data_IF_100977408936
#
_entry.id   IF_100977408936
#
_cell.length_a   1.000
_cell.length_b   1.000
_cell.length_c   1.000
_cell.angle_alpha   90.00
_cell.angle_beta   90.00
_cell.angle_gamma   90.00
#
_symmetry.space_group_name_H-M   'P 1'
#
loop_
_entity.id
_entity.type
_entity.pdbx_description
1 polymer ?
#
# COMPACT_ATOMS: atom_id res chain seq x y z
N UNK A 1 -14.21 12.38 -8.44
CA UNK A 1 -12.60 11.68 -8.33
C UNK A 1 -13.26 9.88 -9.13
N UNK A 2 -12.41 9.42 -9.63
CA UNK A 2 -12.41 8.31 -9.87
C UNK A 2 -12.30 7.03 -9.16
N UNK A 3 -11.24 7.15 -8.32
CA UNK A 3 -10.64 5.83 -7.56
C UNK A 3 -11.73 6.58 -5.89
N UNK A 4 -12.22 5.28 -5.33
CA UNK A 4 -12.43 5.55 -3.81
C UNK A 4 -11.21 5.23 -2.81
N UNK A 5 -10.58 6.45 -2.52
CA UNK A 5 -9.27 6.27 -0.98
C UNK A 5 -10.36 5.48 -0.07
N UNK A 6 -11.71 5.59 0.34
CA UNK A 6 -11.71 4.96 1.64
C UNK A 6 -11.91 3.32 1.27
N UNK A 7 -12.27 3.00 -0.02
CA UNK A 7 -11.74 1.71 0.06
C UNK A 7 -10.26 0.71 0.07
N UNK A 8 -9.43 1.80 -1.05
CA UNK A 8 -8.19 1.63 -0.96
C UNK A 8 -7.48 1.58 0.37
N UNK A 9 -7.79 2.43 1.32
CA UNK A 9 -7.29 2.36 2.73
C UNK A 9 -8.18 1.10 3.65
N UNK A 10 -8.70 0.72 3.47
CA UNK A 10 -9.70 -0.24 4.16
C UNK A 10 -8.91 -1.51 3.68
N UNK A 11 -8.89 -1.60 2.37
CA UNK A 11 -7.97 -2.81 1.74
C UNK A 11 -6.37 -2.89 2.31
N UNK A 12 -5.64 -1.85 2.56
CA UNK A 12 -4.44 -1.65 2.89
C UNK A 12 -4.17 -1.95 4.19
N UNK A 13 -5.10 -1.44 5.71
CA UNK A 13 -4.81 -1.88 6.58
C UNK A 13 -5.90 -3.05 6.59
N UNK A 14 -6.75 -3.84 6.33
CA UNK A 14 -6.91 -5.30 6.31
C UNK A 14 -6.14 -6.32 5.73
N UNK A 15 -5.14 -5.98 4.61
CA UNK A 15 -3.89 -6.37 4.42
C UNK A 15 -2.46 -6.26 5.12
N UNK A 16 -2.32 -5.48 5.45
CA UNK A 16 -1.34 -4.97 6.79
C UNK A 16 -1.82 -5.55 8.06
N UNK A 17 -2.71 -5.67 8.56
CA UNK A 17 -3.43 -6.57 9.68
C UNK A 17 -3.19 -7.82 9.23
N UNK A 18 -3.86 -8.01 8.38
CA UNK A 18 -3.93 -10.34 7.77
C UNK A 18 -2.10 -10.30 7.80
N UNK A 19 -1.63 -9.63 7.09
CA UNK A 19 -0.16 -10.36 6.74
C UNK A 19 0.47 -9.75 8.40
N UNK A 20 0.49 -9.13 9.06
CA UNK A 20 1.23 -9.23 10.78
C UNK A 20 1.04 -10.26 11.20
N UNK A 21 -0.63 -10.29 11.28
CA UNK A 21 -0.74 -12.00 11.85
C UNK A 21 -0.75 -13.10 11.58
N UNK A 22 -0.34 -13.23 10.10
CA UNK A 22 0.32 -14.42 9.35
C UNK A 22 1.68 -14.76 9.94
N UNK A 23 2.78 -13.53 9.71
CA UNK A 23 4.07 -13.43 9.77
C UNK A 23 4.00 -14.13 11.43
N UNK A 24 3.42 -13.24 12.49
CA UNK A 24 3.19 -13.79 13.95
C UNK A 24 2.86 -15.39 13.92
N UNK A 25 2.46 -16.03 13.49
CA UNK A 25 1.64 -17.54 13.44
C UNK A 25 2.77 -17.99 12.59
N UNK A 26 3.74 -17.59 11.69
CA UNK A 26 4.96 -17.99 11.11
C UNK A 26 5.67 -18.27 12.00
N UNK A 27 6.47 -16.99 12.29
CA UNK A 27 6.97 -17.53 13.40
C UNK A 27 6.94 -18.12 14.41
N UNK A 28 5.86 -18.42 15.32
CA UNK A 28 5.04 -18.90 16.08
C UNK A 28 5.46 -20.38 15.87
N UNK A 29 4.39 -20.85 14.78
CA UNK A 29 4.37 -22.12 14.69
C UNK A 29 5.82 -22.66 13.67
N UNK A 30 6.58 -22.22 13.29
CA UNK A 30 7.71 -22.78 11.89
C UNK A 30 8.80 -22.33 12.19
N UNK A 31 9.15 -21.01 13.02
CA UNK A 31 9.76 -19.79 13.46
C UNK A 31 10.95 -19.57 11.47
N UNK A 32 9.68 -19.42 10.62
CA UNK A 32 9.75 -18.78 9.39
C UNK A 32 9.65 -17.11 9.65
N UNK A 33 10.44 -16.19 9.28
CA UNK A 33 10.94 -14.90 9.09
C UNK A 33 10.40 -14.43 7.61
N UNK A 34 9.74 -13.63 7.75
CA UNK A 34 9.41 -12.93 6.53
C UNK A 34 10.32 -11.97 5.88
N UNK A 35 10.51 -11.79 4.80
CA UNK A 35 11.73 -10.35 4.77
C UNK A 35 11.24 -9.17 4.64
N UNK A 36 11.28 -8.09 5.11
CA UNK A 36 11.01 -6.75 5.94
C UNK A 36 10.70 -6.21 4.81
N UNK A 37 11.48 -6.05 3.69
CA UNK A 37 11.17 -5.64 2.44
C UNK A 37 9.31 -6.05 1.81
N UNK A 38 9.39 -7.32 2.16
CA UNK A 38 8.09 -8.31 1.45
C UNK A 38 6.89 -7.43 2.10
N UNK A 39 7.26 -7.54 3.56
CA UNK A 39 6.18 -7.20 4.27
C UNK A 39 5.71 -5.76 4.53
N UNK A 40 6.29 -4.60 3.53
CA UNK A 40 6.09 -3.76 3.68
C UNK A 40 5.29 -3.12 2.43
N UNK A 41 6.24 -3.99 1.20
CA UNK A 41 5.03 -4.21 -0.07
C UNK A 41 4.13 -4.74 -0.44
N UNK A 42 3.97 -5.35 0.71
CA UNK A 42 2.65 -6.67 0.44
C UNK A 42 0.87 -6.03 0.46
N UNK A 43 0.99 -5.00 1.28
CA UNK A 43 0.04 -4.30 1.78
C UNK A 43 -0.22 -3.12 0.73
N UNK A 44 0.61 -2.36 0.51
CA UNK A 44 0.30 -1.25 -1.27
C UNK A 44 -0.06 -2.29 -2.33
N UNK A 45 0.80 -2.88 -2.40
CA UNK A 45 0.40 -4.01 -3.99
C UNK A 45 -1.08 -4.22 -3.87
N UNK A 46 -1.92 -5.00 -2.70
CA UNK A 46 -2.62 -5.64 -3.09
C UNK A 46 -3.86 -4.79 -2.96
N UNK A 47 -3.67 -3.92 -2.34
CA UNK A 47 -4.69 -2.59 -1.77
C UNK A 47 -4.49 -1.57 -4.06
N UNK A 48 -3.66 -1.73 -4.10
CA UNK A 48 -3.72 -1.01 -5.69
C UNK A 48 -3.89 -2.04 -6.81
N UNK A 49 -3.72 -2.99 -6.73
CA UNK A 49 -4.53 -3.68 -7.65
C UNK A 49 -5.56 -3.96 -7.24
N UNK A 50 -6.32 -4.36 -6.21
CA UNK A 50 -7.77 -4.28 -6.23
C UNK A 50 -8.70 -3.21 -6.37
N UNK A 51 -7.75 -2.11 -6.24
CA UNK A 51 -8.21 -0.77 -6.27
C UNK A 51 -8.62 -0.59 -8.25
N UNK A 52 -7.63 -1.19 -8.97
CA UNK A 52 -7.17 -1.05 -10.32
C UNK A 52 -8.67 -1.99 -11.39
N UNK A 53 -8.46 -3.18 -10.42
CA UNK A 53 -9.50 -4.02 -10.73
C UNK A 53 -11.15 -3.36 -10.61
N UNK A 54 -11.54 -2.65 -9.35
CA UNK A 54 -12.40 -1.92 -9.27
C UNK A 54 -12.88 -0.92 -10.38
N UNK A 55 -11.93 -0.32 -10.65
CA UNK A 55 -12.00 1.21 -11.50
C UNK A 55 -12.23 0.54 -12.69
N UNK A 56 -11.19 -0.81 -13.55
CA UNK A 56 -11.56 -1.44 -14.34
C UNK A 56 -12.88 -1.41 -14.45
N UNK A 57 -13.68 -2.49 -13.65
CA UNK A 57 -15.26 -2.24 -13.23
C UNK A 57 -16.43 -1.25 -13.79
N UNK A 58 -15.81 0.09 -13.03
CA UNK A 58 -16.69 0.96 -13.14
C UNK A 58 -16.89 1.21 -14.54
N UNK A 59 -15.59 1.75 -15.19
CA UNK A 59 -14.99 2.71 -16.42
C UNK A 59 -14.83 1.82 -17.58
N UNK A 60 -14.85 0.57 -17.17
CA UNK A 60 -13.97 -0.53 -18.38
C UNK A 60 -13.21 0.71 -19.12
N UNK A 61 -12.42 1.15 -19.27
CA UNK A 61 -11.20 1.92 -20.28
C UNK A 61 -9.55 1.88 -19.21
N UNK A 62 -8.64 2.62 -19.94
CA UNK A 62 -7.91 2.22 -19.40
C UNK A 62 -7.23 3.52 -18.87
N UNK A 63 -7.15 3.98 -17.34
CA UNK A 63 -6.54 4.85 -17.21
C UNK A 63 -5.72 5.45 -17.67
N UNK A 64 -5.57 6.87 -18.29
CA UNK A 64 -4.81 8.19 -19.22
C UNK A 64 -3.30 8.25 -18.21
N UNK A 65 -2.65 8.02 -18.75
CA UNK A 65 -0.85 7.88 -18.28
C UNK A 65 -0.71 8.66 -16.84
N UNK A 66 -0.78 10.06 -17.33
CA UNK A 66 -1.42 11.30 -16.07
C UNK A 66 -2.35 10.98 -15.11
N UNK A 67 -3.45 10.29 -15.37
CA UNK A 67 -4.52 10.36 -14.07
C UNK A 67 -3.68 9.01 -13.47
N UNK A 68 -3.29 7.80 -14.24
CA UNK A 68 -3.04 6.91 -13.61
C UNK A 68 -1.88 7.32 -12.08
N UNK A 69 -0.71 8.32 -12.81
CA UNK A 69 0.56 8.33 -11.88
C UNK A 69 -0.39 9.60 -10.49
N UNK A 70 -1.11 10.40 -10.58
CA UNK A 70 -2.09 11.71 -9.86
C UNK A 70 -2.69 9.90 -8.57
N UNK A 71 -3.46 9.14 -9.70
CA UNK A 71 -4.13 8.18 -8.70
C UNK A 71 -3.12 7.36 -7.47
N UNK A 72 -1.73 7.44 -8.23
CA UNK A 72 -0.83 6.52 -7.23
C UNK A 72 -0.47 7.62 -6.24
N UNK A 73 -0.03 8.53 -6.67
CA UNK A 73 0.39 9.64 -6.30
C UNK A 73 -0.38 9.59 -4.46
N UNK A 74 -2.44 9.61 -5.30
CA UNK A 74 -2.93 9.77 -3.66
C UNK A 74 -3.23 8.82 -2.78
N UNK A 75 -2.80 7.51 -3.68
CA UNK A 75 -2.88 6.53 -3.16
C UNK A 75 -1.76 5.97 -2.08
N UNK A 76 -0.59 6.77 -2.49
CA UNK A 76 0.86 7.14 -1.50
C UNK A 76 0.74 7.87 -0.52
N UNK A 77 0.06 8.78 -0.81
CA UNK A 77 -0.36 10.09 0.54
C UNK A 77 -1.27 9.21 1.39
N UNK A 78 -2.31 8.32 0.82
CA UNK A 78 -3.50 7.74 2.01
C UNK A 78 -1.87 6.68 3.02
N UNK A 79 -1.01 6.04 1.87
CA UNK A 79 -0.47 5.30 2.80
C UNK A 79 0.87 5.95 3.74
N UNK A 80 0.99 7.51 3.26
CA UNK A 80 1.70 8.18 4.37
C UNK A 80 0.82 8.73 5.64
N UNK A 81 -0.48 8.98 5.26
CA UNK A 81 -1.05 9.52 6.56
C UNK A 81 -1.16 8.14 7.73
N UNK A 82 -1.61 6.76 7.37
CA UNK A 82 -1.87 5.85 8.08
C UNK A 82 -0.19 5.50 8.67
N UNK A 83 0.92 5.45 7.96
CA UNK A 83 1.94 5.36 9.06
C UNK A 83 2.38 6.61 9.55
N UNK A 84 2.23 7.71 9.32
CA UNK A 84 2.35 8.66 10.65
C UNK A 84 1.49 8.85 11.55
N UNK A 85 0.31 8.34 11.30
CA UNK A 85 -0.72 8.17 12.24
C UNK A 85 -0.04 6.89 13.50
N UNK A 86 0.30 6.14 12.85
CA UNK A 86 0.56 4.75 13.69
C UNK A 86 2.38 5.24 14.28
N UNK A 87 3.11 6.10 13.61
CA UNK A 87 4.14 6.39 14.07
C UNK A 87 3.98 7.22 15.18
N UNK A 88 3.04 8.51 15.13
CA UNK A 88 2.37 9.29 16.20
C UNK A 88 2.32 8.54 17.22
N UNK A 89 1.68 7.64 17.35
CA UNK A 89 0.68 7.13 18.31
C UNK A 89 1.83 5.97 19.04
N UNK A 90 2.57 5.41 18.38
CA UNK A 90 3.95 4.95 18.81
C UNK A 90 4.50 5.84 19.95
N UNK A 91 5.22 6.96 19.22
CA UNK A 91 5.86 7.76 19.73
C UNK A 91 5.22 8.44 21.29
N UNK A 92 3.98 8.66 21.39
CA UNK A 92 3.24 8.64 22.69
C UNK A 92 3.18 8.05 23.46
N UNK A 93 3.18 6.52 23.18
CA UNK A 93 3.22 5.43 24.35
C UNK A 93 4.69 5.10 24.42
N UNK A 94 5.37 5.37 23.63
CA UNK A 94 6.92 4.76 23.73
C UNK A 94 8.26 6.47 23.39
N UNK A 95 8.33 7.28 24.80
CA UNK A 95 8.94 8.14 24.18
C UNK A 95 10.06 7.84 24.13
N UNK A 96 10.74 7.08 24.83
CA UNK A 96 12.07 6.22 24.75
C UNK A 96 12.61 6.44 22.93
N UNK A 97 11.50 5.72 21.95
CA UNK A 97 12.32 5.94 20.41
C UNK A 97 12.46 7.36 20.23
N UNK A 98 11.58 8.80 20.89
CA UNK A 98 11.82 10.20 20.48
C UNK A 98 13.35 10.31 20.83
N UNK A 99 14.28 9.77 19.69
CA UNK A 99 15.85 9.98 19.89
C UNK A 99 15.83 11.41 18.40
N UNK A 100 16.04 12.47 19.00
CA UNK A 100 16.89 13.54 17.74
C UNK A 100 17.35 13.17 17.05
N UNK A 101 18.47 12.31 17.47
CA UNK A 101 19.53 12.24 16.62
C UNK A 101 19.02 10.91 15.42
N UNK A 102 18.19 10.41 15.61
CA UNK A 102 17.23 9.05 15.22
C UNK A 102 16.33 9.73 13.69
N UNK A 103 15.84 10.81 14.26
CA UNK A 103 14.70 11.60 13.47
C UNK A 103 15.22 11.61 12.00
N UNK A 104 16.11 12.54 11.91
CA UNK A 104 17.05 12.53 10.37
C UNK A 104 16.86 11.26 9.69
N UNK A 105 17.37 10.31 10.20
CA UNK A 105 17.78 8.61 9.31
C UNK A 105 16.35 8.62 9.62
N UNK A 106 15.67 8.21 10.00
CA UNK A 106 13.99 8.03 9.82
C UNK A 106 12.88 8.82 9.04
N UNK A 107 13.36 9.86 8.77
CA UNK A 107 12.77 10.83 7.90
C UNK A 107 13.06 10.29 6.36
N UNK A 108 14.47 10.38 6.12
CA UNK A 108 15.21 9.60 4.83
C UNK A 108 14.56 8.15 4.76
N UNK A 109 14.79 7.48 5.69
CA UNK A 109 13.72 6.28 5.34
C UNK A 109 12.75 5.68 5.16
N UNK A 110 11.57 6.89 5.71
CA UNK A 110 10.37 7.61 4.94
C UNK A 110 10.24 7.94 4.07
N UNK A 111 11.03 8.61 3.46
CA UNK A 111 10.88 9.01 2.15
C UNK A 111 11.06 8.35 1.34
N UNK A 112 12.06 7.48 1.62
CA UNK A 112 12.52 6.47 0.11
C UNK A 112 11.80 5.28 0.04
N UNK A 113 10.96 5.05 1.16
CA UNK A 113 10.31 3.82 1.51
C UNK A 113 8.90 4.45 0.51
N UNK A 114 8.36 5.82 0.90
CA UNK A 114 7.15 6.66 0.11
C UNK A 114 7.28 6.29 -0.88
N UNK A 115 8.77 6.50 -2.01
CA UNK A 115 9.21 6.84 -3.23
C UNK A 115 8.63 5.10 -3.44
N UNK A 116 9.32 4.10 -2.76
CA UNK A 116 8.79 2.46 -3.26
C UNK A 116 7.35 2.47 -3.42
N UNK A 117 6.63 2.58 -2.29
CA UNK A 117 5.37 2.72 -2.33
C UNK A 117 4.35 3.60 -3.29
N UNK A 118 5.04 4.67 -4.24
CA UNK A 118 4.39 5.34 -5.09
C UNK A 118 4.61 4.15 -6.48
N UNK A 119 5.79 3.46 -6.54
CA UNK A 119 6.62 2.96 -7.54
C UNK A 119 5.06 1.80 -7.78
N UNK A 120 5.40 0.60 -6.52
CA UNK A 120 4.19 -0.12 -6.04
C UNK A 120 2.81 0.13 -6.22
N UNK A 121 2.58 1.50 -6.18
CA UNK A 121 0.95 1.53 -6.31
C UNK A 121 0.88 2.22 -8.15
N UNK A 122 1.84 2.34 -8.68
CA UNK A 122 1.67 2.70 -9.90
C UNK A 122 1.41 1.60 -10.66
N UNK A 123 2.40 0.51 -10.64
CA UNK A 123 2.72 -0.52 -11.29
C UNK A 123 1.03 -1.46 -10.99
N UNK A 124 1.03 -1.84 -9.50
CA UNK A 124 0.13 -2.77 -9.61
C UNK A 124 -1.41 -2.17 -10.21
N UNK A 125 -1.49 -1.13 -9.49
CA UNK A 125 -2.92 -0.01 -10.67
C UNK A 125 -3.27 -0.62 -11.90
N UNK A 126 -2.21 0.06 -12.49
CA UNK A 126 -2.27 -0.36 -13.69
C UNK A 126 -2.09 -2.01 -14.10
N UNK A 127 -1.33 -2.93 -13.51
CA UNK A 127 -1.93 -4.06 -13.85
C UNK A 127 -3.17 -4.72 -13.23
N UNK A 128 -3.91 -4.25 -11.91
CA UNK A 128 -5.18 -4.28 -11.99
C UNK A 128 -5.59 -4.02 -12.70
N UNK A 129 -6.03 -2.95 -13.64
CA UNK A 129 -6.75 -2.52 -14.58
C UNK A 129 -6.56 -3.44 -15.48
N UNK A 130 -5.88 -3.62 -16.31
CA UNK A 130 -5.33 -4.72 -17.35
C UNK A 130 -6.10 -5.97 -17.27
N UNK A 131 -5.70 -6.33 -16.20
CA UNK A 131 -5.96 -8.15 -15.59
C UNK A 131 -7.57 -7.82 -15.77
N UNK A 132 -8.09 -6.95 -15.59
CA UNK A 132 -9.73 -6.91 -15.32
C UNK A 132 -10.16 -6.93 -16.45
N UNK A 133 -9.63 -6.02 -16.96
CA UNK A 133 -10.40 -5.35 -18.80
C UNK A 133 -10.01 -6.56 -19.20
N UNK A 134 -9.33 -7.12 -19.41
CA UNK A 134 -8.69 -8.54 -20.35
C UNK A 134 -9.82 -9.99 -19.55
N UNK A 135 -9.86 -9.49 -18.43
CA UNK A 135 -11.22 -10.68 -18.14
C UNK A 135 -12.21 -10.14 -18.64
N UNK A 136 -12.99 -8.92 -18.66
CA UNK A 136 -14.43 -8.62 -18.97
C UNK A 136 -14.54 -9.03 -20.06
N UNK A 137 -13.44 -8.59 -21.51
CA UNK A 137 -13.50 -9.17 -22.95
C UNK A 137 -13.52 -11.13 -22.81
N UNK A 138 -12.88 -11.23 -22.20
CA UNK A 138 -12.97 -12.98 -22.07
C UNK A 138 -13.73 -13.74 -21.30
N UNK A 139 -14.89 -12.79 -20.73
CA UNK A 139 -15.85 -13.39 -20.05
C UNK A 139 -17.45 -13.25 -21.16
N UNK A 140 -17.25 -12.45 -22.50
CA UNK A 140 -18.34 -12.58 -23.81
C UNK A 140 -18.23 -14.35 -24.51
#
# INVERSE_FOLDING_TARGET
>A
MRVNLMRYAGVYIAAAVGLAVLIWIADAAFGLRLPTGLSTALPPMLAALLEGQAFARAYRELAPNGEAWSIALRMTLVVAVINAVILLGMLLFTPQLADPEAFGIIAVVFVVLLGLVLVVNRVFFGMGVKSQLKALEGGK
#
